data_IF_255786022501
#
_entry.id   IF_255786022501
#
_cell.length_a   1.000
_cell.length_b   1.000
_cell.length_c   1.000
_cell.angle_alpha   90.00
_cell.angle_beta   90.00
_cell.angle_gamma   90.00
#
_symmetry.space_group_name_H-M   'P 1'
#
loop_
_entity.id
_entity.type
_entity.pdbx_description
1 polymer ?
#
# COMPACT_ATOMS: atom_id res chain seq x y z
N UNK A 1 -24.21 62.12 41.82
CA UNK A 1 -25.19 61.63 40.12
C UNK A 1 -24.40 61.49 38.75
N UNK A 2 -23.46 61.99 38.55
CA UNK A 2 -22.64 62.13 37.24
C UNK A 2 -21.91 60.26 36.90
N UNK A 3 -21.42 59.83 38.05
CA UNK A 3 -20.86 58.15 38.08
C UNK A 3 -22.28 57.20 37.27
N UNK A 4 -23.47 57.54 38.50
CA UNK A 4 -24.36 56.47 38.19
C UNK A 4 -25.49 56.63 36.16
N UNK A 5 -25.23 57.54 35.75
CA UNK A 5 -25.24 57.58 34.44
C UNK A 5 -24.41 56.94 33.53
N UNK A 6 -23.27 57.14 33.95
CA UNK A 6 -22.52 56.24 33.45
C UNK A 6 -22.03 54.69 33.33
N UNK A 7 -22.22 54.44 34.62
CA UNK A 7 -22.77 52.66 34.77
C UNK A 7 -24.17 52.36 34.23
N UNK A 8 -24.97 53.02 34.15
CA UNK A 8 -26.64 52.64 33.05
C UNK A 8 -26.29 52.95 32.03
N UNK A 9 -25.13 53.16 31.29
CA UNK A 9 -25.28 53.62 30.00
C UNK A 9 -24.43 52.03 29.49
N UNK A 10 -23.55 52.07 30.36
CA UNK A 10 -22.44 50.82 30.26
C UNK A 10 -22.84 49.23 30.33
N UNK A 11 -24.47 49.37 31.09
CA UNK A 11 -25.04 48.45 31.75
C UNK A 11 -25.64 47.85 30.33
N UNK A 12 -26.44 49.29 29.58
CA UNK A 12 -27.14 49.04 28.58
C UNK A 12 -26.69 48.86 27.43
N UNK A 13 -25.42 48.84 27.12
CA UNK A 13 -24.64 48.86 25.88
C UNK A 13 -24.23 47.54 26.01
N UNK A 14 -23.97 46.90 27.27
CA UNK A 14 -23.43 45.16 27.21
C UNK A 14 -25.31 44.96 26.91
N UNK A 15 -26.21 45.41 27.35
CA UNK A 15 -27.63 44.41 27.13
C UNK A 15 -27.87 44.24 25.49
N UNK A 16 -27.26 45.58 25.08
CA UNK A 16 -27.80 45.19 23.73
C UNK A 16 -26.95 44.41 22.68
N UNK A 17 -25.31 44.10 23.28
CA UNK A 17 -24.54 43.58 22.40
C UNK A 17 -24.98 41.75 22.72
N UNK A 18 -25.47 41.54 24.32
CA UNK A 18 -26.03 40.44 24.40
C UNK A 18 -26.90 39.88 23.57
N UNK A 19 -28.17 40.69 23.49
CA UNK A 19 -29.92 40.38 22.65
C UNK A 19 -29.10 40.56 21.57
N UNK A 20 -28.36 41.43 20.52
CA UNK A 20 -27.80 40.97 19.14
C UNK A 20 -27.25 39.55 19.24
N UNK A 21 -26.31 39.22 19.92
CA UNK A 21 -25.33 37.67 20.09
C UNK A 21 -26.63 36.65 20.10
N UNK A 22 -27.52 36.52 21.20
CA UNK A 22 -28.68 35.55 20.87
C UNK A 22 -29.22 35.69 20.05
N UNK A 23 -29.63 36.39 18.86
CA UNK A 23 -30.86 36.40 17.83
C UNK A 23 -29.91 36.23 16.74
N UNK A 24 -28.48 36.41 16.81
CA UNK A 24 -27.66 35.86 15.84
C UNK A 24 -27.13 34.16 15.50
N UNK A 25 -27.28 33.93 16.92
CA UNK A 25 -27.35 32.57 17.54
C UNK A 25 -28.44 31.52 17.07
N UNK A 26 -29.86 32.41 17.49
CA UNK A 26 -31.22 31.71 16.99
C UNK A 26 -31.43 31.39 15.22
N UNK A 27 -30.93 32.59 14.96
CA UNK A 27 -30.92 32.86 13.43
C UNK A 27 -29.78 31.40 12.84
N UNK A 28 -29.09 31.19 13.30
CA UNK A 28 -27.91 30.26 12.94
C UNK A 28 -28.70 28.76 12.84
N UNK A 29 -29.86 27.93 13.70
CA UNK A 29 -30.59 26.97 14.01
C UNK A 29 -31.67 26.91 13.27
N UNK A 30 -31.92 27.97 12.66
CA UNK A 30 -32.83 27.41 11.49
C UNK A 30 -32.86 27.15 10.26
N UNK A 31 -31.85 26.71 9.44
CA UNK A 31 -31.64 26.18 8.37
C UNK A 31 -30.49 25.25 8.23
N UNK A 32 -30.18 24.48 9.03
CA UNK A 32 -29.42 23.25 9.12
C UNK A 32 -30.17 22.24 8.46
N UNK A 33 -31.13 22.22 7.58
CA UNK A 33 -31.17 21.28 6.76
C UNK A 33 -29.95 20.85 5.84
N UNK A 34 -29.73 19.34 6.77
CA UNK A 34 -28.52 18.73 6.34
C UNK A 34 -29.00 18.91 5.08
N UNK A 35 -28.24 19.31 3.70
CA UNK A 35 -28.44 18.57 2.37
C UNK A 35 -27.50 17.07 3.01
N UNK A 36 -28.57 16.21 2.55
CA UNK A 36 -28.75 14.62 2.14
C UNK A 36 -27.45 15.05 0.78
N UNK A 37 -25.84 15.20 0.46
CA UNK A 37 -25.15 15.19 -0.46
C UNK A 37 -25.61 13.99 -0.81
N UNK A 38 -26.32 14.01 -1.98
CA UNK A 38 -26.43 12.86 -3.30
C UNK A 38 -25.43 12.49 -3.32
N UNK A 39 -25.28 11.46 -3.09
CA UNK A 39 -23.94 10.65 -3.03
C UNK A 39 -23.81 10.13 -4.77
N UNK A 40 -23.01 11.22 -4.68
CA UNK A 40 -22.62 10.87 -6.54
C UNK A 40 -22.12 9.50 -7.25
N UNK A 41 -22.72 8.53 -7.82
CA UNK A 41 -22.66 7.15 -7.72
C UNK A 41 -21.63 7.37 -8.66
N UNK A 42 -19.73 6.51 -7.70
CA UNK A 42 -19.01 6.27 -8.39
C UNK A 42 -18.81 5.86 -9.86
N UNK A 43 -18.50 6.78 -10.74
CA UNK A 43 -18.02 6.25 -12.25
C UNK A 43 -17.33 5.27 -12.44
N UNK A 44 -17.50 4.33 -13.54
CA UNK A 44 -16.27 2.77 -13.88
C UNK A 44 -15.26 4.00 -14.52
N UNK A 45 -14.42 4.75 -14.40
CA UNK A 45 -13.73 4.99 -15.27
C UNK A 45 -12.88 4.67 -16.68
N UNK A 46 -12.72 3.64 -16.56
CA UNK A 46 -12.45 2.12 -17.93
C UNK A 46 -13.45 2.50 -18.47
N UNK A 47 -14.16 2.53 -18.55
CA UNK A 47 -15.39 2.82 -19.66
C UNK A 47 -15.67 3.72 -20.41
N UNK A 48 -14.83 5.15 -19.98
CA UNK A 48 -14.69 6.13 -20.79
C UNK A 48 -13.39 5.86 -21.73
N UNK A 49 -12.64 4.79 -21.81
CA UNK A 49 -11.61 4.61 -22.85
C UNK A 49 -12.46 4.12 -23.73
N UNK A 50 -11.82 4.58 -24.99
CA UNK A 50 -12.49 4.49 -26.20
C UNK A 50 -12.11 3.11 -26.35
N UNK A 51 -13.22 2.28 -27.49
CA UNK A 51 -12.80 0.91 -27.32
C UNK A 51 -12.53 0.03 -26.70
N UNK A 52 -12.63 0.33 -25.35
CA UNK A 52 -12.06 -0.86 -24.36
C UNK A 52 -14.18 -1.19 -24.09
N UNK A 53 -13.75 -2.46 -23.26
CA UNK A 53 -14.92 -3.10 -22.82
C UNK A 53 -15.44 -2.68 -21.90
N UNK A 54 -16.76 -2.58 -22.25
CA UNK A 54 -17.81 -2.23 -20.64
C UNK A 54 -18.10 -3.24 -19.58
N UNK A 55 -17.42 -2.77 -18.51
CA UNK A 55 -17.11 -2.97 -17.06
C UNK A 55 -18.25 -3.50 -16.84
N UNK A 56 -18.63 -4.43 -15.70
CA UNK A 56 -19.14 -4.96 -14.91
C UNK A 56 -19.88 -4.03 -13.97
N UNK A 57 -21.02 -4.11 -13.45
CA UNK A 57 -21.69 -2.64 -12.64
C UNK A 57 -21.36 -4.05 -11.08
N UNK A 58 -20.78 -3.60 -10.23
CA UNK A 58 -20.26 -3.71 -8.99
C UNK A 58 -21.09 -3.19 -7.79
N UNK A 59 -21.40 -3.31 -6.65
CA UNK A 59 -22.26 -3.38 -5.61
C UNK A 59 -21.49 -2.90 -4.89
N UNK A 60 -20.11 -3.18 -4.74
CA UNK A 60 -19.07 -2.43 -4.10
C UNK A 60 -18.99 -0.86 -3.59
N UNK A 61 -18.46 0.01 -2.58
CA UNK A 61 -18.50 1.20 -3.21
C UNK A 61 -16.90 1.99 -4.31
N UNK A 62 -16.58 1.34 -4.36
CA UNK A 62 -15.05 1.18 -5.00
C UNK A 62 -14.18 -0.39 -5.65
N UNK A 63 -14.01 -0.48 -6.75
CA UNK A 63 -13.31 -1.87 -6.54
C UNK A 63 -12.63 -1.68 -8.45
N UNK A 64 -11.10 -2.30 -8.14
CA UNK A 64 -10.21 -2.15 -9.60
C UNK A 64 -10.41 -4.22 -9.93
N UNK A 65 -10.01 -4.27 -11.17
CA UNK A 65 -9.29 -5.48 -11.87
C UNK A 65 -7.78 -5.04 -12.05
N UNK A 66 -6.96 -5.70 -11.85
CA UNK A 66 -5.48 -5.30 -12.51
C UNK A 66 -4.90 -6.41 -12.73
N UNK A 67 -4.08 -6.32 -13.70
CA UNK A 67 -3.01 -7.49 -14.43
C UNK A 67 -1.95 -7.49 -14.13
N UNK A 68 -1.47 -8.89 -13.13
CA UNK A 68 -0.27 -8.94 -11.90
C UNK A 68 1.04 -8.93 -12.82
N UNK A 69 0.95 -8.90 -13.87
CA UNK A 69 2.22 -9.06 -14.37
C UNK A 69 2.39 -7.59 -14.83
N UNK A 70 1.99 -7.08 -15.31
CA UNK A 70 1.66 -5.69 -16.39
C UNK A 70 1.33 -4.22 -15.45
N UNK A 71 0.62 -4.77 -14.14
CA UNK A 71 -0.27 -3.69 -13.75
C UNK A 71 -0.78 -3.17 -14.26
N UNK A 72 -1.28 -3.34 -15.47
CA UNK A 72 -2.98 -2.61 -15.91
C UNK A 72 -3.84 -2.68 -15.35
N UNK A 73 -4.60 -1.56 -15.27
CA UNK A 73 -5.87 -1.41 -14.71
C UNK A 73 -6.85 -1.65 -15.90
N UNK A 74 -7.35 -3.21 -15.80
CA UNK A 74 -8.89 -3.50 -16.71
C UNK A 74 -9.70 -2.93 -16.18
N UNK A 75 -10.36 -2.54 -14.88
CA UNK A 75 -11.37 -2.19 -14.63
C UNK A 75 -11.21 -1.36 -13.33
N UNK A 76 -11.60 -0.14 -13.05
CA UNK A 76 -11.64 0.73 -12.23
C UNK A 76 -13.22 1.55 -12.18
N UNK A 77 -13.74 1.75 -10.99
CA UNK A 77 -14.51 2.44 -10.16
C UNK A 77 -14.20 2.53 -8.94
N UNK A 78 -14.25 4.19 -9.07
CA UNK A 78 -13.38 4.90 -7.92
C UNK A 78 -11.77 4.61 -7.82
N UNK A 79 -11.20 3.65 -8.29
CA UNK A 79 -9.86 3.08 -7.63
C UNK A 79 -9.01 3.74 -6.93
N UNK A 80 -8.91 4.84 -7.18
CA UNK A 80 -8.23 5.98 -6.57
C UNK A 80 -8.89 6.75 -5.23
N UNK A 81 -9.85 6.29 -4.91
CA UNK A 81 -10.56 7.01 -4.05
C UNK A 81 -10.46 6.45 -2.16
N UNK A 82 -9.98 7.19 -1.67
CA UNK A 82 -9.78 7.30 0.09
C UNK A 82 -10.41 6.04 0.30
N UNK A 83 -10.08 5.25 1.00
CA UNK A 83 -10.94 4.32 1.82
C UNK A 83 -10.36 3.17 3.00
N UNK A 84 -10.98 3.12 3.75
CA UNK A 84 -10.55 2.56 5.29
C UNK A 84 -10.31 1.09 4.78
N UNK A 85 -8.45 0.92 4.75
CA UNK A 85 -8.52 -1.13 4.13
C UNK A 85 -9.01 -1.91 5.46
N UNK A 86 -9.16 -1.58 6.65
CA UNK A 86 -9.31 -2.71 7.78
C UNK A 86 -8.18 -3.50 7.68
N UNK A 87 -8.64 -5.18 7.55
CA UNK A 87 -7.43 -6.25 7.48
C UNK A 87 -6.86 -6.77 6.30
N UNK A 88 -7.43 -6.01 5.53
CA UNK A 88 -6.10 -5.91 4.28
C UNK A 88 -5.00 -5.00 4.09
N UNK A 89 -4.96 -4.43 5.21
CA UNK A 89 -3.74 -3.72 5.52
C UNK A 89 -2.70 -4.92 6.06
N UNK A 90 -2.53 -5.87 6.25
CA UNK A 90 -1.87 -7.27 6.83
C UNK A 90 -1.48 -7.62 5.25
N UNK A 91 -1.43 -7.38 4.17
CA UNK A 91 -1.04 -7.92 3.19
C UNK A 91 0.26 -7.35 3.19
N UNK A 92 0.41 -5.78 3.36
CA UNK A 92 2.32 -5.38 3.36
C UNK A 92 2.90 -5.39 4.70
N UNK A 93 2.18 -6.02 5.45
CA UNK A 93 2.96 -6.44 7.16
C UNK A 93 2.97 -8.17 6.41
N UNK A 94 2.85 -8.78 5.45
CA UNK A 94 2.90 -9.68 5.45
C UNK A 94 4.28 -9.54 4.50
N UNK A 95 4.03 -8.60 3.54
CA UNK A 95 5.06 -7.99 2.42
C UNK A 95 5.86 -8.08 3.31
N UNK A 96 6.14 -7.38 4.05
CA UNK A 96 7.76 -6.64 4.77
C UNK A 96 8.43 -7.39 5.52
N UNK A 97 7.59 -8.21 6.37
CA UNK A 97 7.81 -9.61 7.20
C UNK A 97 9.02 -10.54 6.00
N UNK A 98 8.12 -10.95 5.01
CA UNK A 98 8.90 -12.42 4.10
C UNK A 98 10.49 -11.61 3.48
N UNK A 99 10.02 -10.26 3.32
CA UNK A 99 11.30 -9.38 3.10
C UNK A 99 12.59 -9.10 3.83
N UNK A 100 12.28 -8.84 5.41
CA UNK A 100 13.07 -8.58 6.33
C UNK A 100 13.80 -9.75 6.93
N UNK A 101 12.55 -11.01 7.34
CA UNK A 101 12.86 -12.10 8.10
C UNK A 101 13.22 -13.41 7.33
N UNK A 102 13.95 -14.50 8.52
CA UNK A 102 13.68 -15.44 8.25
C UNK A 102 12.16 -16.28 8.50
N UNK A 103 11.69 -17.18 8.05
CA UNK A 103 10.70 -17.93 8.41
C UNK A 103 10.76 -18.98 9.78
N UNK A 104 12.16 -19.38 10.19
CA UNK A 104 12.73 -19.98 11.07
C UNK A 104 12.81 -19.45 12.38
N UNK A 105 13.17 -17.72 12.14
CA UNK A 105 13.26 -16.90 12.90
C UNK A 105 12.24 -16.97 14.60
N UNK A 106 12.55 -17.26 15.90
CA UNK A 106 11.55 -17.11 16.99
C UNK A 106 10.77 -15.95 17.11
N UNK A 107 9.79 -15.53 17.26
CA UNK A 107 9.06 -14.23 17.81
C UNK A 107 8.78 -14.47 18.97
N UNK A 108 9.27 -14.13 19.95
CA UNK A 108 9.10 -13.72 21.42
C UNK A 108 7.68 -12.89 21.89
N UNK A 109 6.74 -13.05 22.03
CA UNK A 109 5.12 -12.26 22.55
C UNK A 109 5.84 -11.40 23.00
N UNK A 110 5.49 -10.32 23.26
CA UNK A 110 5.54 -9.27 24.72
C UNK A 110 4.62 -8.49 24.87
N UNK A 111 4.44 -7.73 25.72
CA UNK A 111 2.82 -6.98 25.78
C UNK A 111 2.23 -5.85 24.43
N UNK A 112 3.37 -6.18 23.63
CA UNK A 112 2.75 -5.31 22.26
C UNK A 112 1.71 -6.41 21.61
N UNK A 113 2.77 -7.86 21.01
CA UNK A 113 1.42 -8.71 20.98
C UNK A 113 0.82 -9.37 21.55
N UNK A 114 -0.22 -8.58 22.91
CA UNK A 114 -1.08 -9.08 23.53
C UNK A 114 -1.84 -7.93 24.22
N UNK A 115 -1.61 -6.93 23.27
CA UNK A 115 -2.51 -5.56 23.58
C UNK A 115 -3.93 -5.99 23.03
N UNK A 116 -3.67 -6.36 21.84
CA UNK A 116 -4.93 -6.24 20.75
C UNK A 116 -5.89 -7.30 20.74
N UNK A 117 -5.96 -8.50 21.61
CA UNK A 117 -6.81 -9.32 22.00
C UNK A 117 -8.04 -8.73 22.42
N UNK A 118 -9.07 -9.02 21.69
CA UNK A 118 -10.53 -9.18 21.76
C UNK A 118 -11.13 -9.90 21.31
N UNK A 119 -12.47 -10.57 22.14
CA UNK A 119 -12.99 -11.45 21.83
C UNK A 119 -14.10 -11.34 20.22
N UNK A 120 -13.92 -10.18 19.80
CA UNK A 120 -14.48 -9.35 18.36
C UNK A 120 -14.07 -9.48 17.31
N UNK A 121 -12.62 -9.70 17.62
CA UNK A 121 -11.52 -9.52 16.47
C UNK A 121 -10.52 -10.74 16.11
N UNK A 122 -9.96 -10.88 14.88
CA UNK A 122 -9.23 -11.55 14.58
C UNK A 122 -8.03 -11.64 16.07
N UNK A 123 -7.95 -13.24 16.18
CA UNK A 123 -6.52 -13.25 17.25
C UNK A 123 -6.81 -14.57 17.08
N UNK A 124 -5.28 -15.79 17.73
CA UNK A 124 -5.30 -16.78 18.06
C UNK A 124 -4.54 -16.62 19.88
N UNK A 125 -5.22 -15.97 20.88
CA UNK A 125 -4.79 -15.95 21.72
C UNK A 125 -3.73 -16.18 22.59
N UNK A 126 -2.61 -15.51 21.69
CA UNK A 126 -1.12 -15.60 22.40
C UNK A 126 -0.80 -14.97 23.89
N UNK A 127 -0.06 -14.76 24.30
CA UNK A 127 0.55 -15.17 25.83
C UNK A 127 2.07 -14.23 26.01
N UNK A 128 1.92 -13.21 26.59
CA UNK A 128 3.64 -12.65 26.90
C UNK A 128 4.75 -13.49 27.75
N UNK A 129 5.55 -13.95 26.83
CA UNK A 129 6.52 -14.46 27.02
C UNK A 129 5.98 -16.29 25.73
N UNK A 130 5.33 -16.49 25.33
CA UNK A 130 5.29 -17.13 24.13
C UNK A 130 5.75 -17.04 23.23
N UNK A 131 6.24 -18.35 22.52
CA UNK A 131 7.24 -18.26 21.21
C UNK A 131 7.10 -18.99 20.26
N UNK A 132 6.80 -18.58 18.89
CA UNK A 132 6.35 -19.10 18.09
C UNK A 132 7.49 -18.84 16.79
N UNK A 133 7.49 -19.69 15.65
CA UNK A 133 8.38 -19.24 14.63
C UNK A 133 7.66 -18.32 13.58
N UNK A 134 8.35 -17.22 12.64
CA UNK A 134 7.87 -16.18 12.43
C UNK A 134 7.26 -16.94 11.21
N UNK A 135 7.31 -17.94 10.30
CA UNK A 135 5.82 -18.92 9.75
C UNK A 135 4.60 -19.22 10.26
N UNK A 136 5.39 -19.33 10.91
CA UNK A 136 3.49 -19.70 12.15
C UNK A 136 3.08 -18.07 12.54
N UNK A 137 3.31 -17.31 12.79
CA UNK A 137 2.92 -16.02 13.23
C UNK A 137 2.45 -15.74 11.25
N UNK A 138 2.84 -15.73 10.75
CA UNK A 138 2.66 -15.36 9.17
C UNK A 138 1.43 -15.87 8.61
N UNK A 139 1.13 -17.42 8.76
CA UNK A 139 -0.02 -17.78 8.69
C UNK A 139 -0.89 -17.62 9.77
N UNK A 140 -1.04 -17.53 10.84
CA UNK A 140 -1.63 -16.69 12.30
C UNK A 140 -2.27 -15.16 11.26
N UNK A 141 -1.57 -14.36 10.57
CA UNK A 141 -1.64 -13.22 10.68
C UNK A 141 -2.89 -13.19 9.14
N UNK A 142 -2.69 -13.87 8.37
CA UNK A 142 -3.20 -14.34 7.34
C UNK A 142 -4.53 -14.87 7.00
N UNK A 143 -4.40 -16.44 7.73
CA UNK A 143 -5.63 -17.15 8.06
C UNK A 143 -6.65 -16.75 9.20
N UNK A 144 -5.97 -16.22 10.11
CA UNK A 144 -6.97 -15.90 11.22
C UNK A 144 -7.25 -14.26 11.20
N UNK A 145 -6.58 -13.56 10.18
CA UNK A 145 -6.59 -12.41 10.23
C UNK A 145 -5.71 -11.88 12.21
N UNK A 146 -5.13 -12.21 12.21
CA UNK A 146 -5.16 -11.55 13.93
C UNK A 146 -3.88 -10.78 14.11
N UNK A 147 -4.96 -9.81 14.55
CA UNK A 147 -4.19 -8.56 15.14
C UNK A 147 -2.61 -8.20 16.32
N UNK A 148 -3.09 -9.48 17.10
CA UNK A 148 -2.10 -8.67 18.24
C UNK A 148 -0.43 -9.86 17.49
N UNK A 149 -1.01 -10.66 16.44
CA UNK A 149 0.54 -11.14 15.74
C UNK A 149 0.86 -10.44 15.05
N UNK A 150 -0.16 -9.44 14.16
CA UNK A 150 0.37 -8.35 13.58
C UNK A 150 1.69 -7.27 14.20
N UNK A 151 0.58 -6.62 14.98
CA UNK A 151 1.45 -6.21 16.06
C UNK A 151 2.83 -6.73 16.53
N UNK A 152 2.69 -7.41 16.76
CA UNK A 152 4.11 -8.58 17.44
C UNK A 152 5.31 -8.43 16.67
N UNK A 153 4.64 -9.12 14.82
CA UNK A 153 5.85 -8.77 13.82
C UNK A 153 6.09 -7.24 13.56
N UNK A 154 5.30 -6.51 13.61
CA UNK A 154 5.84 -5.53 13.48
C UNK A 154 6.91 -5.02 14.61
N UNK A 155 6.48 -5.18 15.47
CA UNK A 155 7.80 -4.66 16.94
C UNK A 155 9.11 -5.69 16.43
N UNK A 156 8.81 -7.27 16.05
CA UNK A 156 9.75 -7.90 15.73
C UNK A 156 10.65 -7.12 14.78
N UNK A 157 9.93 -7.00 13.75
CA UNK A 157 10.93 -6.72 12.12
C UNK A 157 11.84 -5.27 12.66
N UNK A 158 10.84 -4.08 13.09
CA UNK A 158 10.92 -2.87 13.02
C UNK A 158 11.79 -2.27 14.29
N UNK A 159 11.70 -3.05 15.33
CA UNK A 159 12.54 -3.53 16.36
C UNK A 159 11.11 -2.22 17.69
N UNK A 160 10.58 -1.43 16.72
CA UNK A 160 9.44 -0.72 17.75
C UNK A 160 8.13 -0.73 16.78
N UNK A 161 7.00 -0.67 16.92
CA UNK A 161 5.71 -0.47 16.00
C UNK A 161 5.89 0.74 15.25
N UNK A 162 6.33 1.48 15.60
CA UNK A 162 6.31 2.90 14.63
C UNK A 162 7.51 3.11 14.24
N UNK A 163 8.87 2.53 13.77
CA UNK A 163 9.18 2.06 12.77
C UNK A 163 8.56 0.96 12.36
N UNK A 164 8.27 0.17 12.19
CA UNK A 164 8.01 -0.64 11.29
C UNK A 164 6.59 0.32 10.47
N UNK A 165 5.93 0.71 11.02
CA UNK A 165 4.75 1.73 10.36
C UNK A 165 5.63 2.72 9.13
N UNK A 166 6.72 3.17 9.76
CA UNK A 166 7.61 3.92 8.65
C UNK A 166 7.87 3.19 7.69
N UNK A 167 8.30 2.10 7.76
CA UNK A 167 8.59 0.70 6.69
C UNK A 167 7.52 0.70 5.90
N UNK A 168 6.61 0.79 6.58
CA UNK A 168 5.16 0.35 5.50
C UNK A 168 4.95 1.31 4.66
N UNK A 169 4.72 2.80 5.31
CA UNK A 169 4.72 4.05 4.40
C UNK A 169 5.66 3.88 3.49
N UNK A 170 7.15 3.86 3.81
CA UNK A 170 8.32 3.91 3.08
C UNK A 170 8.07 2.96 1.69
N UNK A 171 7.81 1.84 1.61
CA UNK A 171 7.35 0.77 1.31
C UNK A 171 6.48 0.79 0.35
N UNK A 172 5.20 1.26 0.50
CA UNK A 172 4.27 2.03 -0.11
C UNK A 172 4.48 3.10 -0.89
N UNK A 173 5.23 3.66 -0.67
CA UNK A 173 5.72 4.90 -1.54
C UNK A 173 6.93 4.48 -3.03
N UNK A 174 7.45 3.64 -2.30
CA UNK A 174 8.46 2.39 -3.28
C UNK A 174 7.63 1.98 -4.41
N UNK A 175 6.79 1.35 -3.73
CA UNK A 175 5.76 0.51 -5.07
C UNK A 175 4.86 1.22 -6.14
N UNK A 176 5.03 2.33 -5.91
CA UNK A 176 4.25 3.55 -6.39
C UNK A 176 2.62 3.84 -5.59
N UNK A 177 2.67 3.68 -4.31
CA UNK A 177 1.32 3.86 -4.09
C UNK A 177 1.19 5.52 -3.51
N UNK A 178 0.12 6.00 -3.94
CA UNK A 178 0.11 7.68 -4.12
C UNK A 178 -0.78 7.91 -3.21
N UNK A 179 -1.98 7.37 -2.73
CA UNK A 179 -3.13 7.64 -1.59
C UNK A 179 -2.96 6.72 -0.27
N UNK A 180 -2.00 5.90 0.00
CA UNK A 180 -2.21 5.32 1.04
C UNK A 180 -1.25 6.01 2.27
N UNK A 181 -1.65 5.72 3.50
CA UNK A 181 -1.02 6.25 4.58
C UNK A 181 -1.61 4.94 5.82
N UNK A 182 -0.28 3.98 6.37
CA UNK A 182 -0.93 3.09 7.48
C UNK A 182 -0.40 4.01 8.69
N UNK A 183 -0.90 4.09 9.70
CA UNK A 183 -0.43 4.05 11.31
C UNK A 183 -0.58 2.68 12.08
N UNK A 184 -0.68 1.97 11.72
CA UNK A 184 -0.34 -0.06 12.36
C UNK A 184 -0.43 -0.73 11.40
N UNK A 185 -0.19 -2.05 11.90
CA UNK A 185 0.07 -3.20 11.16
C UNK A 185 -0.69 -4.10 10.65
N UNK A 186 -2.07 -3.70 11.32
CA UNK A 186 -2.98 -4.72 11.53
C UNK A 186 -4.53 -4.48 10.44
N UNK A 187 -4.46 -2.59 10.56
CA UNK A 187 -5.76 -2.08 10.03
C UNK A 187 -6.67 -2.22 10.96
N UNK A 188 -6.19 -2.33 12.15
CA UNK A 188 -7.40 -1.25 13.31
C UNK A 188 -7.71 0.08 12.95
N UNK A 189 -9.21 0.77 13.12
CA UNK A 189 -9.38 1.91 12.80
C UNK A 189 -8.67 2.97 13.75
N UNK A 190 -8.67 3.90 12.42
CA UNK A 190 -7.62 5.18 12.64
C UNK A 190 -8.41 5.86 11.66
N UNK A 191 -8.38 7.33 11.73
CA UNK A 191 -8.65 8.54 11.26
C UNK A 191 -7.70 8.35 9.83
N UNK A 192 -6.40 8.42 10.44
CA UNK A 192 -5.44 8.31 9.03
C UNK A 192 -5.12 7.19 9.07
N UNK A 193 -5.18 5.87 8.88
CA UNK A 193 -5.52 4.77 8.27
C UNK A 193 -5.86 4.74 7.02
N UNK A 194 -5.38 4.80 6.22
CA UNK A 194 -6.28 5.06 5.26
C UNK A 194 -5.38 3.79 3.87
N UNK A 195 -6.14 3.71 2.42
CA UNK A 195 -5.62 3.34 1.44
C UNK A 195 -6.80 3.66 0.28
N UNK A 196 -6.60 3.54 -1.60
CA UNK A 196 -6.94 2.89 -2.02
C UNK A 196 -7.16 1.48 -2.80
N UNK A 197 -8.29 0.84 -3.53
CA UNK A 197 -8.71 -0.57 -3.89
C UNK A 197 -7.30 -0.48 -5.10
N UNK A 198 -6.64 1.00 -5.82
CA UNK A 198 -5.15 0.56 -6.72
C UNK A 198 -4.03 0.66 -5.71
N UNK A 199 -4.33 1.40 -4.85
CA UNK A 199 -2.81 1.13 -4.22
C UNK A 199 -2.51 -0.62 -3.51
N UNK A 200 -3.87 -0.86 -2.72
CA UNK A 200 -4.25 -2.48 -2.39
C UNK A 200 -3.57 -3.18 -3.48
N UNK A 201 -4.12 -3.07 -4.68
CA UNK A 201 -3.68 -3.76 -5.55
C UNK A 201 -2.46 -3.64 -5.98
N UNK A 202 -1.03 -2.82 -6.33
CA UNK A 202 -0.15 -2.58 -6.37
C UNK A 202 0.47 -3.35 -5.53
N UNK A 203 0.39 -3.14 -3.98
CA UNK A 203 0.68 -4.13 -2.51
C UNK A 203 1.09 -5.54 -3.16
N UNK A 204 -0.60 -5.87 -3.47
CA UNK A 204 -0.79 -7.21 -3.94
C UNK A 204 0.25 -7.85 -4.82
N UNK A 205 -0.03 -6.77 -5.87
CA UNK A 205 1.08 -7.59 -7.48
C UNK A 205 2.09 -7.06 -6.55
N UNK A 206 3.36 -6.62 -5.87
CA UNK A 206 4.64 -6.59 -5.50
C UNK A 206 4.42 -7.76 -4.69
N UNK A 207 3.88 -8.51 -3.89
CA UNK A 207 3.90 -9.64 -3.11
C UNK A 207 3.63 -10.52 -3.49
N UNK A 208 2.97 -10.84 -4.77
CA UNK A 208 2.93 -11.90 -5.45
C UNK A 208 4.47 -12.19 -6.19
N UNK A 209 4.90 -11.47 -6.36
CA UNK A 209 6.25 -11.49 -6.76
C UNK A 209 7.37 -12.93 -6.29
N UNK A 210 7.01 -12.56 -5.21
CA UNK A 210 7.62 -13.49 -3.89
C UNK A 210 7.17 -14.74 -3.41
N UNK A 211 7.97 -15.93 -3.90
CA UNK A 211 7.74 -17.11 -3.29
C UNK A 211 7.15 -17.37 -2.01
N UNK A 212 7.54 -16.80 -1.49
CA UNK A 212 7.17 -17.54 0.33
C UNK A 212 5.75 -16.59 0.34
N UNK A 213 5.53 -15.02 -0.06
CA UNK A 213 4.09 -14.66 0.21
C UNK A 213 3.28 -15.20 -0.41
N UNK A 214 3.58 -15.75 -1.87
CA UNK A 214 2.44 -16.53 -2.51
C UNK A 214 2.00 -18.20 -1.94
N UNK A 215 2.77 -18.39 -0.94
CA UNK A 215 2.90 -19.53 -0.20
C UNK A 215 1.75 -19.24 1.01
N UNK A 216 2.04 -18.50 1.56
CA UNK A 216 1.45 -18.05 2.87
C UNK A 216 -0.29 -17.17 2.49
N UNK A 217 0.07 -16.28 1.62
CA UNK A 217 -1.29 -15.59 0.91
C UNK A 217 -2.56 -16.47 0.51
N UNK A 218 -2.01 -17.75 0.26
CA UNK A 218 -2.73 -19.01 -0.92
C UNK A 218 -2.97 -19.86 0.24
N UNK A 219 -2.95 -20.14 1.58
CA UNK A 219 -3.15 -21.06 2.72
C UNK A 219 -4.35 -21.11 3.15
N UNK A 220 -5.03 -22.22 2.88
CA UNK A 220 -6.29 -22.45 3.48
C UNK A 220 -6.46 -23.16 4.81
N UNK A 221 -5.01 -23.80 5.33
CA UNK A 221 -4.72 -24.20 6.39
C UNK A 221 -4.12 -24.26 7.02
N UNK A 222 -3.56 -24.05 8.48
CA UNK A 222 -2.43 -24.10 9.28
C UNK A 222 -2.45 -25.02 10.27
N UNK A 223 -1.83 -25.78 11.19
CA UNK A 223 -1.70 -26.14 12.19
C UNK A 223 -0.06 -25.73 13.06
N UNK A 224 -0.55 -24.63 13.95
CA UNK A 224 0.43 -23.96 14.62
C UNK A 224 0.91 -24.95 15.71
N UNK A 225 1.95 -25.78 16.03
CA UNK A 225 2.35 -26.66 16.68
C UNK A 225 2.15 -26.43 18.79
N UNK A 226 2.52 -27.28 19.45
CA UNK A 226 2.39 -26.41 20.93
C UNK A 226 3.82 -25.66 20.80
N UNK A 227 3.49 -24.94 21.97
CA UNK A 227 4.52 -23.67 22.52
C UNK A 227 5.46 -23.90 23.77
N UNK A 228 5.65 -22.87 24.27
CA UNK A 228 6.23 -23.08 25.42
C UNK A 228 5.32 -22.99 26.50
N UNK A 229 4.14 -22.40 26.51
CA UNK A 229 3.34 -21.71 26.74
C UNK A 229 1.62 -22.46 26.65
N UNK A 230 1.57 -23.36 25.25
CA UNK A 230 0.17 -23.75 25.49
C UNK A 230 1.24 -24.85 24.63
N UNK A 231 0.35 -26.14 25.69
CA UNK A 231 0.51 -27.52 25.47
C UNK A 231 0.07 -28.22 24.16
N UNK A 232 -1.32 -27.53 23.89
CA UNK A 232 -2.29 -27.84 22.60
C UNK A 232 -1.64 -27.15 21.39
N UNK A 233 -2.04 -28.05 20.24
CA UNK A 233 -2.13 -27.37 18.91
C UNK A 233 -3.04 -26.74 18.11
N UNK A 234 -2.77 -24.79 17.78
CA UNK A 234 -4.17 -24.48 17.26
C UNK A 234 -4.12 -24.99 15.55
N UNK A 235 -5.53 -25.15 15.38
CA UNK A 235 -5.30 -25.19 14.10
C UNK A 235 -6.93 -24.33 13.14
N UNK A 236 -5.78 -23.29 12.39
CA UNK A 236 -6.68 -22.81 11.77
C UNK A 236 -6.80 -23.05 10.52
N UNK A 237 -7.84 -22.13 10.20
CA UNK A 237 -8.86 -22.69 8.99
C UNK A 237 -9.19 -20.94 8.19
N UNK A 238 -9.25 -20.50 6.97
CA UNK A 238 -9.16 -20.03 5.82
C UNK A 238 -10.64 -18.85 6.07
N UNK A 239 -10.71 -17.63 6.40
CA UNK A 239 -11.87 -16.73 6.03
C UNK A 239 -12.26 -16.18 4.46
N UNK A 240 -11.50 -16.31 3.51
CA UNK A 240 -11.52 -16.11 2.74
C UNK A 240 -12.32 -16.80 1.99
N UNK A 241 -13.30 -16.69 1.48
CA UNK A 241 -14.88 -17.10 0.68
C UNK A 241 -14.28 -17.33 -0.52
N UNK A 242 -13.60 -16.69 -1.34
CA UNK A 242 -13.14 -17.40 -2.73
C UNK A 242 -12.14 -18.31 -2.78
N UNK A 243 -10.96 -18.49 -1.67
CA UNK A 243 -9.95 -19.58 -1.81
C UNK A 243 -10.82 -20.72 -0.86
N UNK A 244 -11.63 -20.65 0.13
CA UNK A 244 -11.79 -21.95 0.85
C UNK A 244 -12.83 -22.91 0.01
N UNK A 245 -12.33 -24.05 -0.85
CA UNK A 245 -12.94 -24.71 -1.20
C UNK A 245 -14.39 -25.59 -1.15
N UNK A 246 -15.13 -25.23 0.30
CA UNK A 246 -16.21 -25.47 0.60
C UNK A 246 -16.87 -24.42 0.09
N UNK A 247 -16.71 -23.12 0.22
CA UNK A 247 -17.34 -21.81 0.07
C UNK A 247 -18.28 -21.68 -1.37
N UNK A 248 -19.53 -21.52 -1.22
CA UNK A 248 -20.34 -21.45 -2.29
C UNK A 248 -19.87 -20.22 -3.29
N UNK A 249 -18.81 -19.38 -2.77
CA UNK A 249 -18.00 -18.34 -3.40
C UNK A 249 -16.55 -18.78 -3.57
N UNK A 250 -16.38 -19.70 -3.92
CA UNK A 250 -14.75 -20.40 -4.27
C UNK A 250 -14.69 -20.41 -5.93
N UNK A 251 -13.88 -19.69 -5.91
CA UNK A 251 -13.30 -19.23 -7.52
C UNK A 251 -12.01 -19.37 -7.95
N UNK A 252 -12.41 -21.07 -9.08
CA UNK A 252 -11.35 -21.62 -9.57
C UNK A 252 -10.32 -21.00 -10.09
N UNK A 253 -8.97 -21.14 -9.70
CA UNK A 253 -7.88 -20.32 -10.11
C UNK A 253 -7.78 -19.62 -9.05
N UNK A 254 -8.27 -19.53 -7.80
CA UNK A 254 -8.04 -18.56 -6.43
C UNK A 254 -6.53 -18.71 -5.88
N UNK A 255 -5.69 -17.84 -5.89
CA UNK A 255 -4.41 -17.98 -5.86
C UNK A 255 -4.47 -17.63 -4.10
N UNK A 256 -4.65 -16.84 -3.69
CA UNK A 256 -4.94 -16.31 -2.82
C UNK A 256 -5.60 -14.32 -2.41
N UNK A 257 -5.37 -14.63 -0.44
CA UNK A 257 -6.07 -12.78 -0.74
C UNK A 257 -6.38 -12.61 0.84
N UNK A 258 -6.80 -11.65 0.98
CA UNK A 258 -7.46 -11.38 2.12
C UNK A 258 -8.39 -10.59 2.91
N UNK A 259 -9.28 -10.93 3.10
CA UNK A 259 -10.45 -10.36 3.80
C UNK A 259 -10.21 -9.29 4.73
N UNK A 260 -11.33 -7.94 5.00
CA UNK A 260 -11.18 -7.07 6.05
C UNK A 260 -12.51 -6.50 6.29
N UNK A 261 -12.71 -5.92 8.22
CA UNK A 261 -13.80 -5.62 7.97
C UNK A 261 -13.59 -4.51 9.43
N UNK A 262 -14.00 -3.61 9.43
CA UNK A 262 -14.48 -2.80 10.00
C UNK A 262 -16.02 -2.34 9.93
N UNK A 263 -16.26 -1.32 11.29
CA UNK A 263 -18.14 -0.57 11.28
C UNK A 263 -17.26 0.46 10.38
N UNK A 264 -16.34 1.19 9.93
CA UNK A 264 -16.17 2.50 9.42
C UNK A 264 -15.64 1.62 7.86
N UNK A 265 -15.24 0.81 8.06
CA UNK A 265 -14.34 0.35 6.20
C UNK A 265 -15.53 -0.40 5.52
N UNK A 266 -16.72 -1.11 6.58
CA UNK A 266 -17.58 -2.16 5.62
C UNK A 266 -16.49 -3.28 5.24
N UNK A 267 -17.06 -3.84 4.45
CA UNK A 267 -15.84 -5.61 3.68
C UNK A 267 -14.92 -5.09 2.85
N UNK A 268 -13.91 -5.30 2.89
CA UNK A 268 -13.17 -5.07 2.18
C UNK A 268 -12.32 -6.46 1.49
N UNK A 269 -11.81 -6.88 0.64
CA UNK A 269 -11.43 -8.39 0.12
C UNK A 269 -10.43 -7.56 -1.28
N UNK A 270 -9.49 -8.52 -1.02
CA UNK A 270 -8.18 -8.59 -2.08
C UNK A 270 -8.07 -10.00 -2.71
N UNK A 271 -8.50 -10.20 -4.25
CA UNK A 271 -8.55 -11.20 -4.27
C UNK A 271 -6.88 -11.68 -5.47
N UNK A 272 -6.23 -12.33 -5.53
CA UNK A 272 -5.46 -12.78 -6.76
C UNK A 272 -5.79 -14.23 -7.21
N UNK A 273 -6.27 -14.37 -8.92
CA UNK A 273 -6.50 -15.62 -9.55
C UNK A 273 -5.84 -15.85 -10.46
N UNK A 274 -5.26 -16.87 -11.24
CA UNK A 274 -4.94 -17.10 -12.41
C UNK A 274 -5.17 -18.47 -13.13
N UNK A 275 -5.81 -17.61 -14.54
CA UNK A 275 -6.32 -19.08 -15.19
C UNK A 275 -5.35 -18.36 -16.80
N UNK A 276 -4.73 -19.87 -17.76
CA UNK A 276 -4.46 -19.67 -18.53
C UNK A 276 -3.10 -19.05 -19.01
N UNK A 277 -2.02 -19.12 -17.65
CA UNK A 277 -1.13 -18.32 -17.82
C UNK A 277 -1.10 -16.54 -17.24
N UNK A 278 -2.42 -16.15 -17.10
CA UNK A 278 -2.78 -14.58 -16.96
C UNK A 278 -3.29 -14.58 -15.31
N UNK A 279 -2.68 -13.73 -14.59
CA UNK A 279 -2.95 -13.91 -13.38
C UNK A 279 -3.59 -12.28 -12.91
N UNK A 280 -4.57 -12.40 -12.24
CA UNK A 280 -5.46 -10.80 -11.96
C UNK A 280 -5.37 -10.95 -10.73
N UNK A 281 -5.80 -9.45 -10.16
CA UNK A 281 -6.02 -8.86 -8.76
C UNK A 281 -7.05 -8.10 -8.87
N UNK A 282 -8.22 -8.84 -7.82
CA UNK A 282 -9.19 -7.69 -8.08
C UNK A 282 -9.55 -7.35 -6.59
N UNK A 283 -9.50 -6.17 -6.06
CA UNK A 283 -9.45 -5.43 -5.19
C UNK A 283 -11.34 -4.72 -4.61
N UNK A 284 -12.03 -4.84 -4.19
CA UNK A 284 -13.08 -4.74 -3.40
C UNK A 284 -13.20 -3.82 -2.00
N UNK A 285 -13.54 -2.79 -2.21
CA UNK A 285 -13.98 -1.91 -0.73
C UNK A 285 -15.13 -1.35 -0.20
N UNK A 286 -15.53 -1.22 0.82
CA UNK A 286 -16.83 -0.75 1.08
C UNK A 286 -17.85 -1.41 0.64
N UNK A 287 -17.96 -2.58 0.68
CA UNK A 287 -19.19 -3.68 0.41
C UNK A 287 -20.30 -3.83 1.16
N UNK A 288 -20.80 -4.20 1.03
CA UNK A 288 -22.17 -4.18 2.68
C UNK A 288 -21.49 -5.25 3.71
N UNK A 289 -21.10 -6.42 2.63
CA UNK A 289 -21.05 -7.99 3.15
C UNK A 289 -20.17 -8.25 2.42
N UNK A 290 -18.99 -10.09 2.73
CA UNK A 290 -18.14 -9.95 2.18
C UNK A 290 -18.70 -11.65 1.39
N UNK A 291 -20.25 -11.65 1.05
CA UNK A 291 -21.21 -12.01 -0.06
C UNK A 291 -21.11 -11.12 -1.40
N UNK A 292 -21.35 -9.83 -0.77
CA UNK A 292 -20.76 -9.09 -2.20
C UNK A 292 -19.32 -8.53 -2.66
N UNK A 293 -18.85 -8.55 -1.73
CA UNK A 293 -17.44 -8.32 -2.15
C UNK A 293 -17.10 -9.79 -3.04
N UNK A 294 -17.12 -10.76 -2.63
CA UNK A 294 -16.70 -11.94 -3.24
C UNK A 294 -17.85 -12.14 -4.57
N UNK A 295 -18.82 -11.74 -4.66
CA UNK A 295 -19.54 -11.78 -6.40
C UNK A 295 -18.93 -10.54 -7.23
N UNK A 296 -18.81 -9.21 -6.31
CA UNK A 296 -17.87 -8.55 -7.41
C UNK A 296 -17.08 -8.73 -7.90
N UNK A 297 -16.19 -9.72 -6.67
CA UNK A 297 -14.39 -9.92 -7.72
C UNK A 297 -14.79 -10.88 -8.57
N UNK A 298 -15.41 -11.75 -8.39
CA UNK A 298 -15.94 -12.75 -9.07
C UNK A 298 -16.51 -12.48 -10.84
N UNK A 299 -17.24 -10.99 -10.73
CA UNK A 299 -17.62 -10.46 -11.66
C UNK A 299 -16.46 -9.98 -12.42
N UNK A 300 -15.58 -9.51 -11.56
CA UNK A 300 -14.34 -8.76 -12.35
C UNK A 300 -13.44 -9.47 -12.81
N UNK A 301 -13.18 -10.67 -12.22
CA UNK A 301 -12.32 -11.79 -13.02
C UNK A 301 -12.57 -12.43 -14.03
N UNK A 302 -14.31 -12.72 -13.95
CA UNK A 302 -14.94 -13.22 -15.18
C UNK A 302 -14.86 -12.08 -16.30
N UNK A 303 -15.23 -10.65 -16.21
CA UNK A 303 -14.68 -9.97 -17.28
C UNK A 303 -13.24 -9.60 -17.76
N UNK A 304 -12.37 -9.47 -16.79
CA UNK A 304 -10.94 -9.81 -17.26
C UNK A 304 -10.62 -11.03 -18.65
N UNK A 305 -10.80 -12.40 -17.83
CA UNK A 305 -10.46 -13.46 -18.66
C UNK A 305 -11.66 -13.50 -20.01
N UNK A 306 -12.80 -12.68 -19.81
CA UNK A 306 -13.29 -12.80 -20.92
C UNK A 306 -12.87 -11.53 -21.66
N UNK A 307 -12.30 -11.02 -21.34
CA UNK A 307 -12.51 -9.46 -22.51
C UNK A 307 -11.10 -9.01 -22.97
N UNK A 308 -9.93 -9.72 -22.45
CA UNK A 308 -8.76 -8.81 -22.28
C UNK A 308 -7.68 -10.33 -22.86
N UNK A 309 -7.09 -10.08 -23.36
CA UNK A 309 -5.77 -10.78 -23.92
C UNK A 309 -4.49 -10.60 -23.69
N UNK A 310 -3.39 -11.33 -23.78
CA UNK A 310 -2.27 -10.69 -23.57
C UNK A 310 -1.41 -10.47 -25.13
N UNK A 311 -1.00 -9.08 -25.18
CA UNK A 311 -0.19 -8.71 -26.69
C UNK A 311 1.34 -9.08 -26.08
N UNK A 312 2.27 -9.56 -27.11
CA UNK A 312 3.34 -9.61 -27.37
C UNK A 312 4.17 -7.69 -27.68
N UNK A 313 4.90 -7.74 -26.59
CA UNK A 313 5.76 -6.70 -27.02
C UNK A 313 7.20 -6.54 -26.77
N UNK A 314 7.93 -5.72 -27.30
CA UNK A 314 9.35 -5.62 -26.82
C UNK A 314 9.52 -6.02 -25.45
N UNK A 315 10.44 -6.84 -24.25
CA UNK A 315 10.19 -7.41 -23.46
C UNK A 315 9.69 -7.54 -22.26
N UNK A 316 8.41 -8.40 -23.23
CA UNK A 316 7.45 -8.79 -22.18
C UNK A 316 5.94 -9.12 -22.98
N UNK A 317 5.12 -8.74 -21.99
CA UNK A 317 3.82 -8.69 -22.51
C UNK A 317 2.41 -7.46 -21.69
N UNK A 318 1.61 -7.08 -22.12
CA UNK A 318 0.41 -6.36 -22.04
C UNK A 318 -0.68 -6.81 -22.08
N UNK A 319 -2.19 -6.67 -20.93
CA UNK A 319 -2.99 -6.78 -21.38
C UNK A 319 -3.92 -6.27 -22.02
N UNK A 320 -4.82 -6.36 -23.20
CA UNK A 320 -5.53 -5.43 -24.00
C UNK A 320 -7.07 -5.99 -24.51
N UNK A 321 -7.95 -5.29 -24.68
CA UNK A 321 -8.98 -5.96 -25.60
C UNK A 321 -8.79 -6.83 -26.67
N UNK A 322 -10.10 -7.69 -26.58
CA UNK A 322 -9.87 -8.79 -27.32
C UNK A 322 -9.89 -8.27 -28.85
N UNK A 323 -8.77 -8.71 -29.80
CA UNK A 323 -9.14 -8.33 -31.33
C UNK A 323 -8.30 -6.60 -31.10
N UNK A 324 -7.72 -6.11 -30.71
CA UNK A 324 -6.37 -5.46 -30.10
C UNK A 324 -5.10 -6.01 -30.21
N UNK A 325 -4.20 -5.54 -31.14
CA UNK A 325 -2.71 -6.37 -31.72
C UNK A 325 -2.08 -4.58 -31.00
N UNK A 326 -0.36 -5.32 -31.07
CA UNK A 326 0.43 -4.74 -30.79
C UNK A 326 0.61 -3.47 -31.67
N UNK A 327 0.37 -3.69 -33.03
CA UNK A 327 -0.32 -2.52 -34.02
C UNK A 327 -1.22 -1.45 -34.00
N UNK A 328 -1.94 -1.49 -33.01
CA UNK A 328 -2.76 -0.61 -32.76
C UNK A 328 -2.33 0.11 -31.21
N UNK A 329 -0.77 -0.21 -30.97
CA UNK A 329 -0.39 0.31 -29.28
C UNK A 329 0.41 1.51 -29.90
N UNK A 330 0.62 2.41 -29.46
CA UNK A 330 1.36 3.92 -29.35
C UNK A 330 2.36 3.25 -28.13
N UNK A 331 3.69 3.17 -28.40
CA UNK A 331 4.85 3.40 -27.63
C UNK A 331 5.73 4.55 -26.83
N UNK A 332 6.21 4.89 -25.72
CA UNK A 332 6.74 5.54 -25.38
C UNK A 332 8.10 5.25 -24.41
N UNK A 333 9.41 5.86 -25.05
CA UNK A 333 10.44 5.52 -24.00
C UNK A 333 10.65 5.89 -22.95
N UNK A 334 10.77 5.60 -21.75
CA UNK A 334 10.67 6.59 -20.46
C UNK A 334 11.81 5.67 -19.73
N UNK A 335 12.04 6.34 -18.24
CA UNK A 335 13.08 5.71 -17.29
C UNK A 335 12.78 5.47 -16.23
N UNK A 336 12.71 4.40 -15.78
CA UNK A 336 12.10 4.09 -14.67
C UNK A 336 13.36 3.13 -13.58
N UNK A 337 13.99 3.81 -11.92
CA UNK A 337 14.94 3.38 -11.69
C UNK A 337 16.69 3.04 -12.51
N UNK A 338 16.63 4.09 -12.96
CA UNK A 338 17.79 3.94 -13.99
C UNK A 338 17.60 3.23 -14.97
N UNK A 339 17.03 2.19 -15.40
CA UNK A 339 16.09 1.37 -16.75
C UNK A 339 15.74 1.79 -17.41
N UNK A 340 15.95 1.64 -19.28
CA UNK A 340 14.90 1.89 -19.72
C UNK A 340 13.34 1.15 -19.76
N UNK A 341 12.39 1.87 -19.89
CA UNK A 341 11.34 1.48 -20.06
C UNK A 341 10.50 1.84 -21.10
N UNK A 342 9.93 1.06 -22.30
CA UNK A 342 8.92 1.53 -23.19
C UNK A 342 7.16 1.47 -22.33
N UNK A 343 6.92 1.93 -22.60
CA UNK A 343 5.49 2.18 -21.74
C UNK A 343 4.53 2.59 -23.11
N UNK A 344 3.82 1.50 -22.69
CA UNK A 344 2.62 1.01 -24.04
C UNK A 344 1.45 1.60 -23.88
N UNK A 345 0.87 2.30 -24.94
CA UNK A 345 -0.83 2.88 -24.46
C UNK A 345 -1.50 2.60 -25.62
N UNK A 346 -2.75 2.32 -25.05
CA UNK A 346 -3.69 2.01 -25.99
C UNK A 346 -4.90 3.14 -25.65
N UNK A 347 -4.98 3.83 -26.77
CA UNK A 347 -5.99 5.46 -27.34
C UNK A 347 -5.61 6.41 -25.86
N UNK A 348 -4.11 6.97 -24.96
CA UNK A 348 -4.06 7.49 -24.70
C UNK A 348 -4.28 6.65 -23.03
N UNK A 349 -4.50 5.46 -23.07
CA UNK A 349 -4.45 4.77 -21.87
C UNK A 349 -3.25 3.62 -21.56
N UNK A 350 -2.44 4.01 -20.27
CA UNK A 350 -1.28 3.22 -19.93
C UNK A 350 -1.94 1.37 -19.86
N UNK A 351 -1.14 0.93 -20.61
CA UNK A 351 -1.24 -0.48 -20.55
C UNK A 351 -0.26 -1.02 -19.52
N UNK A 352 0.85 -0.73 -19.55
CA UNK A 352 2.05 -0.61 -18.87
C UNK A 352 3.23 -0.27 -19.23
N UNK A 353 4.24 -0.33 -18.29
CA UNK A 353 5.61 -0.29 -18.57
C UNK A 353 6.41 -1.79 -18.77
N UNK A 354 7.30 -1.98 -19.63
CA UNK A 354 8.37 -2.78 -19.78
C UNK A 354 8.81 -2.87 -20.05
N UNK A 355 10.40 -3.07 -19.22
CA UNK A 355 11.91 -3.34 -19.23
C UNK A 355 12.67 -3.63 -21.03
N UNK A 356 13.02 -2.98 -21.50
CA UNK A 356 13.37 -3.05 -22.74
C UNK A 356 14.83 -3.81 -22.60
N UNK A 357 14.95 -5.33 -23.04
CA UNK A 357 16.20 -5.64 -23.06
C UNK A 357 17.63 -5.10 -23.28
N UNK A 358 18.65 -4.82 -22.73
CA UNK A 358 19.88 -4.87 -23.38
C UNK A 358 20.39 -5.06 -24.43
N UNK A 359 20.57 -4.68 -25.40
CA UNK A 359 20.86 -5.07 -26.57
C UNK A 359 21.74 -5.89 -26.66
N UNK A 360 21.91 -7.81 -26.83
CA UNK A 360 23.01 -8.35 -26.68
C UNK A 360 23.95 -7.68 -27.62
N UNK A 361 25.06 -7.05 -27.59
CA UNK A 361 26.33 -6.82 -28.40
C UNK A 361 26.35 -7.96 -29.95
N UNK A 362 26.31 -7.77 -30.97
CA UNK A 362 26.16 -8.48 -32.09
C UNK A 362 27.85 -8.63 -32.22
N UNK A 363 28.10 -9.96 -32.29
CA UNK A 363 29.54 -10.02 -32.42
C UNK A 363 29.87 -9.70 -33.72
N UNK A 364 30.94 -8.56 -33.73
CA UNK A 364 31.58 -8.31 -34.36
C UNK A 364 32.04 -9.20 -35.95
N UNK A 365 31.81 -9.15 -36.71
CA UNK A 365 32.52 -10.71 -37.65
C UNK A 365 33.88 -10.16 -37.44
N UNK A 366 34.49 -11.53 -37.30
CA UNK A 366 35.64 -11.58 -36.89
C UNK A 366 36.46 -11.37 -38.53
N UNK A 367 36.79 -10.58 -38.74
CA UNK A 367 37.68 -10.35 -39.69
C UNK A 367 38.75 -11.52 -39.90
N UNK A 368 39.54 -11.99 -40.97
CA UNK A 368 40.20 -13.07 -41.28
C UNK A 368 41.16 -12.10 -41.04
N UNK A 369 42.68 -12.10 -40.21
CA UNK A 369 43.39 -11.50 -39.90
C UNK A 369 44.43 -12.57 -40.73
N UNK A 370 44.84 -12.81 -42.02
CA UNK A 370 45.76 -13.51 -43.01
C UNK A 370 47.16 -13.17 -42.36
N UNK A 371 47.88 -13.95 -41.98
CA UNK A 371 49.44 -14.09 -40.93
C UNK A 371 50.25 -13.59 -41.92
N UNK A 372 51.27 -12.95 -41.52
CA UNK A 372 52.27 -12.63 -41.52
C UNK A 372 53.16 -12.69 -40.65
N UNK A 373 54.43 -13.88 -40.87
CA UNK A 373 55.68 -13.94 -39.96
C UNK A 373 56.47 -12.70 -40.00
N UNK A 374 57.21 -12.32 -38.93
CA UNK A 374 58.93 -12.71 -38.63
C UNK A 374 59.21 -11.82 -37.53
N UNK A 375 59.97 -12.52 -36.84
CA UNK A 375 60.69 -12.35 -35.99
C UNK A 375 61.39 -10.97 -35.03
N UNK A 376 62.02 -11.21 -33.89
CA UNK A 376 62.59 -10.04 -33.57
C UNK A 376 62.42 -10.06 -31.50
N UNK A 377 63.33 -10.88 -31.04
CA UNK A 377 63.57 -11.11 -30.01
C UNK A 377 63.77 -9.49 -29.57
N UNK A 378 63.60 -8.63 -28.14
CA UNK A 378 64.57 -8.45 -27.02
C UNK A 378 64.00 -7.97 -26.02
N UNK A 379 64.50 -8.54 -24.77
CA UNK A 379 64.13 -7.70 -23.28
C UNK A 379 64.26 -6.32 -23.42
N UNK A 380 63.54 -5.93 -22.22
CA UNK A 380 63.85 -5.20 -20.96
C UNK A 380 63.10 -4.80 -19.95
N UNK A 381 62.83 -4.97 -19.09
CA UNK A 381 62.74 -3.98 -17.18
C UNK A 381 62.66 -2.97 -17.85
N UNK A 382 61.38 -2.33 -17.30
CA UNK A 382 61.56 -1.38 -16.04
C UNK A 382 60.61 -0.38 -15.62
N UNK A 383 60.38 -0.33 -13.98
CA UNK A 383 59.92 0.21 -12.66
C UNK A 383 58.39 1.00 -13.12
N UNK A 384 57.73 0.81 -11.95
CA UNK A 384 57.07 1.88 -11.42
C UNK A 384 56.87 3.17 -11.22
N UNK A 385 56.04 4.22 -11.37
CA UNK A 385 56.30 5.23 -10.44
C UNK A 385 54.49 5.31 -10.50
N UNK A 386 54.26 5.47 -8.82
CA UNK A 386 53.46 6.20 -8.38
C UNK A 386 53.31 7.36 -8.60
N UNK A 387 51.68 7.83 -9.04
CA UNK A 387 51.32 9.21 -9.19
C UNK A 387 49.84 9.09 -8.00
N UNK A 388 49.64 9.81 -6.82
CA UNK A 388 48.92 10.87 -6.58
C UNK A 388 47.54 10.37 -6.23
N UNK A 389 46.97 10.30 -5.23
CA UNK A 389 45.58 10.32 -5.01
C UNK A 389 45.46 11.82 -4.71
N UNK A 390 44.64 12.36 -5.85
CA UNK A 390 43.81 13.67 -5.40
C UNK A 390 42.37 13.85 -4.97
N UNK A 391 42.32 14.17 -3.42
CA UNK A 391 41.13 13.63 -2.63
C UNK A 391 40.73 15.58 -2.81
N UNK A 392 39.57 15.02 -4.51
CA UNK A 392 38.45 16.29 -4.15
C UNK A 392 37.11 16.14 -3.33
N UNK A 393 37.47 17.13 -2.28
CA UNK A 393 36.56 17.65 -1.29
C UNK A 393 35.37 18.28 -1.88
N UNK A 394 34.30 17.13 -2.50
CA UNK A 394 33.07 17.87 -3.15
C UNK A 394 32.31 18.56 -2.29
N UNK A 395 32.24 20.45 -2.19
CA UNK A 395 31.64 20.76 -1.55
C UNK A 395 30.19 20.88 -1.76
N UNK A 396 29.26 20.35 -0.52
CA UNK A 396 27.71 20.50 -0.45
C UNK A 396 27.26 21.31 -1.34
N UNK A 397 26.24 21.00 -2.08
CA UNK A 397 25.56 21.74 -3.17
C UNK A 397 24.65 22.61 -1.79
N UNK A 398 24.42 24.24 -2.63
CA UNK A 398 24.44 25.36 -1.48
C UNK A 398 22.56 25.22 -1.15
N UNK A 399 22.22 24.81 -1.97
CA UNK A 399 20.73 23.98 -1.70
C UNK A 399 20.46 23.40 0.03
N UNK A 400 21.47 22.20 0.09
CA UNK A 400 21.49 21.58 1.33
C UNK A 400 22.13 22.96 2.42
N UNK A 401 22.84 23.30 2.34
CA UNK A 401 23.59 24.56 3.39
C UNK A 401 21.99 26.01 3.20
N UNK A 402 21.52 26.15 2.56
CA UNK A 402 19.68 26.76 3.16
C UNK A 402 18.87 25.28 4.24
N UNK A 403 19.07 24.65 3.43
CA UNK A 403 17.82 23.81 4.10
C UNK A 403 18.04 23.09 5.30
N UNK A 404 19.66 23.23 5.84
CA UNK A 404 19.91 22.45 6.84
C UNK A 404 19.26 23.84 8.16
N UNK A 405 19.89 25.38 7.43
CA UNK A 405 19.68 26.89 8.17
C UNK A 405 18.41 26.79 8.25
N UNK A 406 17.31 27.07 7.33
CA UNK A 406 16.32 27.17 7.92
C UNK A 406 15.46 25.45 8.80
N UNK A 407 15.78 24.52 9.03
CA UNK A 407 15.84 23.47 9.75
C UNK A 407 15.91 24.13 10.89
N UNK A 408 17.28 24.20 11.27
CA UNK A 408 17.55 24.94 13.07
C UNK A 408 17.23 26.32 13.03
N UNK A 409 16.23 26.96 11.79
CA UNK A 409 15.99 28.02 12.67
C UNK A 409 13.69 27.92 13.12
N UNK A 410 13.71 26.96 12.15
CA UNK A 410 12.17 26.24 12.98
C UNK A 410 12.66 25.30 14.22
N UNK A 411 13.30 24.72 14.59
CA UNK A 411 13.90 23.99 15.80
C UNK A 411 13.78 25.48 16.63
N UNK A 412 14.64 26.31 16.59
CA UNK A 412 14.35 27.31 17.84
C UNK A 412 13.30 28.17 17.32
N UNK A 413 12.19 27.97 17.04
CA UNK A 413 11.30 28.23 17.05
C UNK A 413 10.23 27.74 17.96
N UNK A 414 10.40 26.49 17.61
CA UNK A 414 9.27 25.31 18.09
C UNK A 414 9.19 25.23 19.78
N UNK A 415 11.24 25.76 20.11
CA UNK A 415 11.88 26.07 21.49
C UNK A 415 11.07 26.82 22.16
N UNK A 416 11.68 28.39 21.48
CA UNK A 416 11.04 29.33 22.09
C UNK A 416 9.19 29.50 22.25
N UNK A 417 8.36 28.39 21.13
CA UNK A 417 7.31 28.74 21.61
C UNK A 417 6.55 27.54 22.33
N UNK A 418 7.65 26.38 22.81
CA UNK A 418 7.42 25.68 24.15
C UNK A 418 7.49 26.45 25.40
N UNK A 419 8.78 27.20 25.63
CA UNK A 419 9.31 28.18 26.74
C UNK A 419 7.79 28.91 26.79
N UNK A 420 7.20 29.46 26.23
CA UNK A 420 6.44 30.49 26.26
C UNK A 420 4.80 29.89 26.29
N UNK A 421 4.34 28.49 26.20
CA UNK A 421 3.66 27.98 26.37
C UNK A 421 3.84 27.47 28.09
N UNK A 422 5.03 26.76 28.42
CA UNK A 422 4.85 26.25 29.79
C UNK A 422 5.52 27.89 30.57
N UNK A 423 5.71 29.01 30.29
CA UNK A 423 5.42 30.32 31.21
C UNK A 423 3.77 30.36 31.16
N UNK A 424 3.16 30.35 30.17
CA UNK A 424 1.43 30.52 30.03
C UNK A 424 0.70 29.59 31.22
N UNK A 425 1.33 28.24 31.61
CA UNK A 425 0.83 27.47 31.93
C UNK A 425 1.00 28.11 33.57
N UNK A 426 2.13 28.08 33.85
CA UNK A 426 2.70 28.60 35.46
C UNK A 426 2.04 29.87 36.00
N UNK A 427 1.25 30.34 34.65
CA UNK A 427 0.64 31.70 35.51
C UNK A 427 -1.07 31.03 35.77
N UNK A 428 -1.62 30.44 35.23
CA UNK A 428 -2.81 29.95 35.11
C UNK A 428 -2.95 29.16 36.87
N UNK A 429 -2.22 28.18 36.82
CA UNK A 429 -2.13 27.29 37.70
C UNK A 429 -0.86 27.59 38.81
N UNK A 430 -0.49 28.47 39.00
CA UNK A 430 0.58 28.79 40.26
C UNK A 430 -0.47 30.40 41.16
#
# INVERSE_FOLDING_TARGET
MKKWKHLLKTVMAVGVIAMTAVQICAAAEGTAQAAVSEVTPVSISTNEISGWPAGPEITSETGVLMDADSGTLLYSKGGDEIRYPASITKIMTLLLAVENCSLKEDVVFTETGTRDISWDSGNIGMQVGEVMSMRACLYALVIRSANEVAAQIAEHVGGTEQHFVDMMNERAAQIGCTNTHFVNASGLPDPDHYSTAHDMALIMREGLKNKKFRRIIGATDYTIKPTNMNSESRVLHTHHPMLAPESSYHYDGCIGGKTGYTSEAGNTLVTAAGKNGTTYITVTMKAADLAVASTDSTALFNYGYQNFTKAQVNGGEVSVPNGVTVDNLTVQENSQNGNTVDDYYYNDYLLGSVEVPEATPTPEPAVDALSDTSGGNTDQNEKADTVGEEKTSAGMPELRKILLIIGAAMLLLIIILSIALAKKEKRYYG
#
